data_IF_781519615015
#
_entry.id   IF_781519615015
#
_cell.length_a   1.000
_cell.length_b   1.000
_cell.length_c   1.000
_cell.angle_alpha   90.00
_cell.angle_beta   90.00
_cell.angle_gamma   90.00
#
_symmetry.space_group_name_H-M   'P 1'
#
loop_
_entity.id
_entity.type
_entity.pdbx_description
1 polymer ?
#
# COMPACT_ATOMS: atom_id res chain seq x y z
N UNK A 1 -23.52 -4.11 -5.96
CA UNK A 1 -23.57 -2.89 -5.04
C UNK A 1 -21.75 -2.79 -4.96
N UNK A 2 -21.17 -3.68 -3.90
CA UNK A 2 -19.55 -3.50 -3.58
C UNK A 2 -18.44 -4.39 -4.91
N UNK A 3 -18.73 -4.72 -5.91
CA UNK A 3 -18.01 -5.05 -6.74
C UNK A 3 -17.19 -3.74 -7.51
N UNK A 4 -17.44 -3.06 -7.41
CA UNK A 4 -17.02 -1.60 -7.51
C UNK A 4 -15.78 -1.31 -6.84
N UNK A 5 -15.66 -1.63 -5.34
CA UNK A 5 -15.33 -1.07 -4.39
C UNK A 5 -14.37 -1.79 -4.30
N UNK A 6 -14.61 -3.39 -4.50
CA UNK A 6 -13.25 -4.27 -4.08
C UNK A 6 -11.95 -4.11 -5.21
N UNK A 7 -12.51 -3.53 -6.52
CA UNK A 7 -11.56 -3.39 -7.55
C UNK A 7 -10.90 -1.67 -7.22
N UNK A 8 -11.28 -1.28 -7.20
CA UNK A 8 -11.38 0.38 -6.87
C UNK A 8 -10.08 -0.21 -5.77
N UNK A 9 -9.78 -0.47 -4.29
CA UNK A 9 -9.15 -0.99 -3.37
C UNK A 9 -8.11 -2.01 -3.90
N UNK A 10 -8.59 -2.48 -4.68
CA UNK A 10 -7.10 -3.64 -5.15
C UNK A 10 -6.26 -2.63 -6.38
N UNK A 11 -6.59 -1.82 -6.99
CA UNK A 11 -5.96 -0.87 -7.89
C UNK A 11 -5.21 0.30 -6.94
N UNK A 12 -5.57 1.01 -5.84
CA UNK A 12 -4.89 1.53 -5.35
C UNK A 12 -3.90 0.46 -4.28
N UNK A 13 -3.62 -0.07 -3.70
CA UNK A 13 -2.93 -1.40 -3.21
C UNK A 13 -1.81 -1.45 -4.10
N UNK A 14 -2.20 -2.05 -5.53
CA UNK A 14 -1.19 -2.16 -6.52
C UNK A 14 -0.15 -0.52 -7.04
N UNK A 15 -0.88 0.29 -6.80
CA UNK A 15 0.11 1.37 -6.80
C UNK A 15 0.57 1.87 -5.39
N UNK A 16 0.14 1.45 -4.73
CA UNK A 16 1.10 1.72 -3.32
C UNK A 16 2.34 1.33 -3.25
N UNK A 17 2.39 -0.39 -3.61
CA UNK A 17 3.11 -1.39 -3.50
C UNK A 17 4.23 -0.60 -4.21
N UNK A 18 4.29 -0.67 -5.88
CA UNK A 18 4.60 -0.34 -6.60
C UNK A 18 5.70 1.45 -6.36
N UNK A 19 4.79 2.28 -5.76
CA UNK A 19 5.43 3.43 -5.00
C UNK A 19 6.58 2.98 -4.11
N UNK A 20 6.03 2.05 -3.04
CA UNK A 20 6.65 1.63 -1.63
C UNK A 20 8.09 0.93 -2.67
N UNK A 21 8.01 0.15 -3.71
CA UNK A 21 9.38 -0.71 -4.50
C UNK A 21 10.24 0.71 -5.07
N UNK A 22 9.42 1.50 -5.64
CA UNK A 22 10.13 2.67 -6.32
C UNK A 22 11.21 3.37 -5.55
N UNK A 23 10.42 3.43 -3.89
CA UNK A 23 11.37 4.54 -2.83
C UNK A 23 12.67 4.40 -2.80
N UNK A 24 12.99 5.37 -2.17
CA UNK A 24 14.92 4.85 -1.57
C UNK A 24 14.76 4.31 -0.21
N UNK A 25 14.06 3.72 0.52
CA UNK A 25 13.60 3.68 1.76
C UNK A 25 14.60 2.00 1.77
N UNK A 26 15.12 1.65 2.57
CA UNK A 26 15.79 0.63 3.14
C UNK A 26 15.21 -0.80 2.62
N UNK A 27 15.29 -1.66 2.30
CA UNK A 27 14.47 -3.23 1.54
C UNK A 27 13.51 -3.92 2.64
N UNK A 28 14.09 -3.79 4.43
CA UNK A 28 13.34 -3.53 5.58
C UNK A 28 12.21 -2.92 5.96
N UNK A 29 12.57 -1.99 5.33
CA UNK A 29 10.98 -0.68 5.41
C UNK A 29 10.30 -1.08 4.05
N UNK A 30 10.48 -1.50 3.24
CA UNK A 30 9.60 -1.70 1.80
C UNK A 30 9.12 -2.84 2.33
N UNK A 31 9.86 -3.85 2.58
CA UNK A 31 8.92 -5.07 3.49
C UNK A 31 7.99 -4.98 4.24
N UNK A 32 8.25 -4.19 5.45
CA UNK A 32 7.03 -3.85 6.38
C UNK A 32 5.86 -3.34 5.63
N UNK A 33 6.03 -2.28 5.02
CA UNK A 33 5.08 -1.47 4.13
C UNK A 33 4.33 -2.24 3.19
N UNK A 34 4.73 -3.35 2.55
CA UNK A 34 4.31 -3.94 1.38
C UNK A 34 3.33 -5.39 2.19
N UNK A 35 4.17 -5.71 3.35
CA UNK A 35 3.14 -6.82 4.13
C UNK A 35 1.69 -6.24 5.13
N UNK A 36 1.65 -5.03 5.44
CA UNK A 36 1.13 -4.18 6.07
C UNK A 36 -0.24 -3.56 5.20
N UNK A 37 0.22 -2.93 3.53
CA UNK A 37 -0.64 -3.07 2.53
C UNK A 37 -1.39 -4.28 1.93
N UNK A 38 -0.63 -5.41 1.85
CA UNK A 38 -1.30 -6.76 1.70
C UNK A 38 -2.07 -6.93 2.49
N UNK A 39 -1.88 -6.73 3.88
CA UNK A 39 -2.69 -7.60 5.00
C UNK A 39 -3.86 -6.56 5.59
N UNK A 40 -3.83 -5.18 5.57
CA UNK A 40 -4.91 -4.30 5.44
C UNK A 40 -4.97 -3.41 3.90
N UNK A 41 -5.39 -4.28 3.20
CA UNK A 41 -5.92 -3.30 2.29
C UNK A 41 -6.68 -1.90 2.37
N UNK A 42 -7.73 -1.65 3.23
CA UNK A 42 -7.59 -1.02 3.20
C UNK A 42 -7.23 0.35 4.21
N UNK A 43 -6.38 0.10 5.33
CA UNK A 43 -5.83 0.22 6.47
C UNK A 43 -4.49 1.19 6.08
N UNK A 44 -3.54 0.13 5.20
CA UNK A 44 -2.48 -0.11 4.87
C UNK A 44 -1.99 0.95 3.83
N UNK A 45 -2.62 1.28 2.66
CA UNK A 45 -2.35 2.28 2.02
C UNK A 45 -3.26 3.69 2.59
N UNK A 46 -3.62 3.74 3.28
CA UNK A 46 -3.54 5.16 3.96
C UNK A 46 -2.70 5.53 5.20
N UNK A 47 -2.19 4.22 5.76
CA UNK A 47 -1.22 4.39 7.11
C UNK A 47 0.12 4.78 6.26
N UNK A 48 0.43 3.85 4.85
CA UNK A 48 1.24 4.37 4.03
C UNK A 48 1.31 6.03 3.90
N UNK A 49 0.08 6.45 3.16
CA UNK A 49 0.17 7.76 2.97
C UNK A 49 0.48 8.93 4.11
N UNK A 50 0.26 8.58 4.96
CA UNK A 50 0.30 9.61 6.05
C UNK A 50 1.45 9.27 7.08
N UNK A 51 1.85 8.35 6.72
CA UNK A 51 3.51 7.78 7.84
C UNK A 51 4.33 7.01 6.48
N UNK A 52 4.21 6.44 5.97
CA UNK A 52 5.40 5.99 5.27
C UNK A 52 5.57 6.87 3.89
N UNK A 53 5.35 7.59 3.54
CA UNK A 53 5.09 8.20 2.07
C UNK A 53 6.38 9.44 2.43
N UNK A 54 6.91 9.72 3.69
CA UNK A 54 8.22 10.48 4.03
C UNK A 54 9.39 9.66 4.07
#
# INVERSE_FOLDING_TARGET
>A
MFRLLSILVFVVDVIIVMEILRSNKDNEKKLLWIILVVFLPVLGPVLYFVIGRK
#
